data_IF_888003998278
#
_entry.id   IF_888003998278
#
_cell.length_a   1.000
_cell.length_b   1.000
_cell.length_c   1.000
_cell.angle_alpha   90.00
_cell.angle_beta   90.00
_cell.angle_gamma   90.00
#
_symmetry.space_group_name_H-M   'P 1'
#
loop_
_entity.id
_entity.type
_entity.pdbx_description
1 polymer ?
#
# COMPACT_ATOMS: atom_id res chain seq x y z
N UNK A 1 -28.01 -6.93 17.27
CA UNK A 1 -28.19 -7.12 15.85
C UNK A 1 -27.67 -8.16 14.97
N UNK A 2 -28.25 -8.72 14.37
CA UNK A 2 -28.24 -9.88 13.56
C UNK A 2 -26.65 -9.51 12.74
N UNK A 3 -25.93 -10.93 12.81
CA UNK A 3 -24.64 -11.05 11.93
C UNK A 3 -24.75 -10.52 10.39
N UNK A 4 -23.74 -9.32 10.49
CA UNK A 4 -23.85 -8.85 8.99
C UNK A 4 -23.71 -10.24 7.68
N UNK A 5 -24.32 -9.96 6.83
CA UNK A 5 -23.87 -10.41 5.32
C UNK A 5 -23.21 -9.91 4.92
N UNK A 6 -22.24 -9.46 4.29
CA UNK A 6 -21.88 -8.53 3.60
C UNK A 6 -21.51 -8.65 2.02
N UNK A 7 -22.08 -9.05 0.97
CA UNK A 7 -22.35 -8.91 -0.02
C UNK A 7 -22.19 -8.26 -1.24
N UNK A 8 -21.37 -6.73 -0.90
CA UNK A 8 -20.87 -5.87 -1.42
C UNK A 8 -18.97 -5.46 -1.95
N UNK A 9 -18.32 -6.72 -1.74
CA UNK A 9 -16.99 -6.95 -2.28
C UNK A 9 -16.82 -6.24 -3.46
N UNK A 10 -17.52 -6.02 -4.47
CA UNK A 10 -17.35 -5.57 -5.32
C UNK A 10 -17.47 -4.25 -5.61
N UNK A 11 -18.12 -3.42 -4.60
CA UNK A 11 -17.55 -1.96 -4.57
C UNK A 11 -16.48 -1.79 -3.13
N UNK A 12 -16.10 -2.34 -2.10
CA UNK A 12 -15.15 -2.92 -1.53
C UNK A 12 -15.10 -3.88 -0.69
N UNK A 13 -13.91 -4.09 -0.28
CA UNK A 13 -13.38 -5.41 0.47
C UNK A 13 -13.91 -5.09 1.82
N UNK A 14 -14.15 -6.08 2.43
CA UNK A 14 -15.01 -5.48 3.83
C UNK A 14 -15.53 -6.60 4.67
N UNK A 15 -14.93 -7.39 5.87
CA UNK A 15 -13.49 -6.50 6.48
C UNK A 15 -12.30 -6.74 5.65
N UNK A 16 -11.58 -5.65 6.14
CA UNK A 16 -10.03 -6.08 6.13
C UNK A 16 -9.49 -7.39 6.54
N UNK A 17 -8.62 -8.16 6.28
CA UNK A 17 -7.97 -8.66 7.08
C UNK A 17 -7.46 -8.71 8.55
N UNK A 18 -7.30 -9.03 9.73
CA UNK A 18 -6.59 -8.56 10.87
C UNK A 18 -5.22 -7.58 10.46
N UNK A 19 -4.42 -8.55 9.73
CA UNK A 19 -3.19 -8.23 9.76
C UNK A 19 -3.44 -6.62 8.81
N UNK A 20 -4.34 -6.07 8.21
CA UNK A 20 -4.16 -5.08 7.27
C UNK A 20 -3.86 -3.93 9.09
N UNK A 21 -5.37 -4.27 9.66
CA UNK A 21 -5.33 -3.51 10.82
C UNK A 21 -4.51 -3.10 11.61
N UNK A 22 -3.66 -4.60 12.11
CA UNK A 22 -2.84 -4.28 12.85
C UNK A 22 -1.19 -3.77 12.67
N UNK A 23 -1.05 -3.98 10.76
CA UNK A 23 0.17 -3.11 10.10
C UNK A 23 -0.16 -2.04 10.13
N UNK A 24 -1.38 -1.13 10.00
CA UNK A 24 -1.38 0.06 9.88
C UNK A 24 -0.89 0.61 10.76
N UNK A 25 -2.22 0.08 11.99
CA UNK A 25 -1.84 0.71 13.36
C UNK A 25 -0.28 1.10 14.02
N UNK A 26 0.96 -0.39 13.40
CA UNK A 26 2.06 -0.31 13.81
C UNK A 26 2.47 0.88 12.98
N UNK A 27 2.45 0.82 11.89
CA UNK A 27 3.05 1.87 10.51
C UNK A 27 2.51 3.29 11.00
N UNK A 28 1.35 3.71 11.12
CA UNK A 28 1.50 4.89 11.88
C UNK A 28 1.93 5.85 13.61
N UNK A 29 1.94 4.66 14.23
CA UNK A 29 2.75 4.96 15.32
C UNK A 29 4.06 4.82 15.47
N UNK A 30 4.91 4.31 14.35
CA UNK A 30 6.06 3.78 15.36
C UNK A 30 6.98 4.55 13.55
N UNK A 31 6.10 4.76 12.07
CA UNK A 31 6.84 4.95 11.06
C UNK A 31 6.15 5.90 10.33
N UNK A 32 5.13 6.55 10.43
CA UNK A 32 4.48 7.67 9.89
C UNK A 32 5.29 9.01 9.65
N UNK A 33 6.44 8.49 9.01
CA UNK A 33 7.35 9.99 8.85
C UNK A 33 7.85 10.07 7.13
N UNK A 34 8.19 10.81 6.57
CA UNK A 34 7.99 11.26 5.30
C UNK A 34 9.50 10.43 4.28
N UNK A 35 9.33 9.20 3.74
CA UNK A 35 10.15 8.62 2.85
C UNK A 35 10.99 9.47 2.28
N UNK A 36 11.99 9.21 2.01
CA UNK A 36 13.46 9.75 0.52
C UNK A 36 13.57 11.53 1.01
N UNK A 37 12.89 12.08 2.06
CA UNK A 37 13.02 13.34 2.04
C UNK A 37 14.05 14.26 2.90
N UNK A 38 14.78 12.62 3.70
CA UNK A 38 15.50 13.19 5.01
C UNK A 38 16.67 12.09 5.30
N UNK A 39 17.55 12.20 5.89
CA UNK A 39 18.68 11.05 5.91
C UNK A 39 18.98 10.74 7.57
N UNK A 40 17.88 10.46 8.44
CA UNK A 40 17.72 9.75 9.72
C UNK A 40 17.15 8.80 9.43
N UNK A 41 17.15 7.98 10.64
CA UNK A 41 17.26 6.23 10.24
C UNK A 41 15.96 5.77 10.02
N UNK A 42 14.53 6.41 10.57
CA UNK A 42 13.19 6.46 10.55
C UNK A 42 13.33 7.00 9.03
N UNK A 43 13.48 7.80 8.33
CA UNK A 43 12.87 8.10 6.76
C UNK A 43 13.60 6.80 5.94
N UNK A 44 14.88 6.65 6.53
CA UNK A 44 15.82 5.63 5.48
C UNK A 44 14.80 4.15 5.59
N UNK A 45 14.50 3.71 6.78
CA UNK A 45 13.44 2.60 7.54
C UNK A 45 12.55 2.69 6.22
N UNK A 46 11.41 3.73 6.19
CA UNK A 46 10.32 3.49 5.94
C UNK A 46 10.74 4.08 4.29
N UNK A 47 11.85 4.84 3.93
CA UNK A 47 11.56 4.53 2.26
C UNK A 47 12.12 3.08 2.04
N UNK A 48 13.01 2.22 2.64
CA UNK A 48 13.03 0.82 2.34
C UNK A 48 11.90 0.02 2.47
N UNK A 49 10.89 0.09 3.18
CA UNK A 49 9.33 -0.42 3.38
C UNK A 49 8.81 -0.25 1.70
N UNK A 50 9.05 0.72 1.68
CA UNK A 50 7.94 1.61 -0.09
C UNK A 50 8.56 0.81 -0.89
N UNK A 51 9.96 0.94 -1.15
CA UNK A 51 10.84 -0.17 -2.48
C UNK A 51 10.25 -1.64 -1.85
N UNK A 52 10.74 -2.31 -0.54
CA UNK A 52 9.66 -3.43 -0.65
C UNK A 52 8.50 -3.70 -0.87
N UNK A 53 7.83 -2.92 -0.65
CA UNK A 53 6.43 -3.28 -1.33
C UNK A 53 6.53 -2.75 -3.02
N UNK A 54 7.42 -2.47 -3.60
CA UNK A 54 7.09 -1.78 -5.10
C UNK A 54 7.88 -3.21 -5.49
N UNK A 55 9.13 -3.96 -5.37
CA UNK A 55 9.59 -4.80 -5.35
C UNK A 55 8.38 -6.30 -5.48
N UNK A 56 7.51 -6.55 -4.06
CA UNK A 56 6.66 -7.30 -4.28
C UNK A 56 5.58 -7.22 -5.15
N UNK A 57 4.83 -6.16 -4.93
CA UNK A 57 3.75 -5.83 -6.02
C UNK A 57 4.51 -6.04 -7.94
N UNK A 58 5.92 -5.66 -7.89
CA UNK A 58 6.38 -6.41 -9.17
C UNK A 58 6.10 -7.85 -9.22
N UNK A 59 6.69 -8.51 -8.53
CA UNK A 59 6.39 -9.41 -8.66
C UNK A 59 5.06 -10.20 -8.91
N UNK A 60 3.99 -9.74 -8.05
CA UNK A 60 2.34 -9.98 -8.18
C UNK A 60 1.67 -9.98 -9.47
N UNK A 61 2.62 -8.72 -10.25
CA UNK A 61 2.03 -8.40 -11.61
C UNK A 61 2.97 -9.25 -12.59
N UNK A 62 4.09 -9.73 -12.00
CA UNK A 62 4.72 -10.74 -13.15
C UNK A 62 5.77 -9.35 -13.59
N UNK A 63 6.10 -8.65 -12.82
CA UNK A 63 6.73 -7.55 -14.03
C UNK A 63 8.49 -7.96 -13.41
N UNK A 64 9.19 -7.34 -14.27
CA UNK A 64 10.71 -7.44 -14.06
C UNK A 64 11.82 -6.40 -13.58
N UNK A 65 11.11 -5.17 -13.74
CA UNK A 65 11.69 -4.10 -13.10
C UNK A 65 10.48 -3.10 -12.47
N UNK A 66 11.27 -3.21 -11.00
CA UNK A 66 10.09 -1.94 -10.27
C UNK A 66 10.27 -1.27 -10.74
N UNK A 67 11.11 -0.51 -10.96
CA UNK A 67 11.08 0.72 -11.44
C UNK A 67 9.91 1.02 -12.65
N UNK A 68 9.32 0.47 -12.96
CA UNK A 68 8.12 0.31 -13.89
C UNK A 68 6.87 0.41 -13.06
N UNK A 69 7.10 0.27 -11.81
CA UNK A 69 5.73 0.41 -10.84
C UNK A 69 5.24 1.69 -10.42
N UNK A 70 4.01 2.42 -10.74
CA UNK A 70 4.14 3.44 -10.35
C UNK A 70 2.72 3.20 -9.28
N UNK A 71 2.81 3.72 -8.00
CA UNK A 71 2.26 4.08 -7.08
C UNK A 71 0.73 5.45 -7.17
N UNK A 72 -0.43 4.69 -7.11
CA UNK A 72 -1.02 5.80 -7.91
C UNK A 72 -2.55 5.77 -6.40
N UNK A 73 -3.33 6.95 -6.68
CA UNK A 73 -3.81 7.09 -5.24
C UNK A 73 -5.43 5.64 -5.71
N UNK A 74 -5.99 5.78 -6.80
CA UNK A 74 -6.36 4.53 -6.96
C UNK A 74 -6.20 4.43 -8.65
N UNK A 75 -7.31 3.66 -9.39
CA UNK A 75 -7.64 3.20 -10.66
C UNK A 75 -8.13 4.05 -11.68
N UNK A 76 -8.79 4.77 -11.20
CA UNK A 76 -8.94 5.89 -11.91
C UNK A 76 -8.42 6.96 -12.26
N UNK A 77 -7.28 7.36 -11.05
CA UNK A 77 -6.22 8.08 -10.96
C UNK A 77 -5.02 7.79 -11.93
N UNK A 78 -4.89 6.67 -11.27
CA UNK A 78 -3.49 5.71 -12.86
C UNK A 78 -3.78 5.79 -13.75
N UNK A 79 -5.20 5.72 -14.62
CA UNK A 79 -5.77 6.37 -16.17
C UNK A 79 -5.79 6.92 -16.67
N UNK A 80 -5.90 7.91 -15.72
CA UNK A 80 -5.76 9.54 -15.81
C UNK A 80 -4.49 10.03 -16.02
N UNK A 81 -3.45 9.02 -15.30
CA UNK A 81 -1.80 9.61 -15.37
C UNK A 81 -1.67 9.53 -17.09
N UNK A 82 -2.04 8.29 -17.71
CA UNK A 82 -1.72 8.14 -18.45
C UNK A 82 -2.41 8.13 -20.16
N UNK A 83 -3.41 8.91 -19.98
CA UNK A 83 -4.51 9.00 -21.25
C UNK A 83 -4.14 11.12 -21.48
#
# INVERSE_FOLDING_TARGET
MDKLIFLDNGATSFPKPEEVYVFMDNFYRNFGVNPGRSGYDLCMETEELVEKTREMLTEIFNGKDPNRLCFSYNSTDALNLVL
#
